data_IF_796769146740
#
_entry.id   IF_796769146740
#
_cell.length_a   1.000
_cell.length_b   1.000
_cell.length_c   1.000
_cell.angle_alpha   90.00
_cell.angle_beta   90.00
_cell.angle_gamma   90.00
#
_symmetry.space_group_name_H-M   'P 1'
#
loop_
_entity.id
_entity.type
_entity.pdbx_description
1 polymer ?
#
# COMPACT_ATOMS: atom_id res chain seq x y z
N UNK A 1 -21.05 35.01 -23.35
CA UNK A 1 -21.36 33.50 -23.22
C UNK A 1 -20.25 32.68 -23.72
N UNK A 2 -19.78 31.91 -23.19
CA UNK A 2 -18.41 30.73 -23.47
C UNK A 2 -18.80 29.72 -24.20
N UNK A 3 -19.13 28.98 -25.18
CA UNK A 3 -19.63 27.61 -25.19
C UNK A 3 -18.67 26.68 -25.37
N UNK A 4 -18.38 26.27 -24.19
CA UNK A 4 -17.74 24.29 -24.38
C UNK A 4 -18.01 23.71 -25.60
N UNK A 5 -16.86 22.83 -26.04
CA UNK A 5 -17.25 21.99 -26.67
C UNK A 5 -17.46 20.41 -26.28
N UNK A 6 -18.72 19.83 -26.86
CA UNK A 6 -19.23 18.36 -26.41
C UNK A 6 -18.32 17.25 -26.45
N UNK A 7 -17.70 16.93 -25.12
CA UNK A 7 -16.76 15.99 -25.42
C UNK A 7 -17.56 14.47 -25.06
N UNK A 8 -17.36 13.98 -26.09
CA UNK A 8 -17.85 12.66 -26.28
C UNK A 8 -17.19 11.28 -24.93
N UNK A 9 -18.55 10.83 -24.54
CA UNK A 9 -17.93 10.00 -23.01
C UNK A 9 -17.14 8.80 -24.02
N UNK A 10 -16.62 8.69 -22.91
CA UNK A 10 -15.27 7.67 -22.88
C UNK A 10 -16.02 6.24 -22.15
N UNK A 11 -16.19 5.12 -23.86
CA UNK A 11 -16.48 4.44 -22.66
C UNK A 11 -16.71 3.66 -21.60
N UNK A 12 -17.01 2.51 -21.82
CA UNK A 12 -16.39 1.72 -19.82
C UNK A 12 -15.14 1.11 -20.16
N UNK A 13 -14.20 1.97 -19.41
CA UNK A 13 -12.88 0.97 -18.90
C UNK A 13 -12.70 -0.41 -18.96
N UNK A 14 -12.69 -1.18 -19.65
CA UNK A 14 -12.19 -2.64 -19.25
C UNK A 14 -11.57 -3.14 -18.06
N UNK A 15 -12.39 -3.92 -17.70
CA UNK A 15 -12.30 -4.47 -15.68
C UNK A 15 -10.72 -4.81 -16.03
N UNK A 16 -9.56 -4.20 -15.25
CA UNK A 16 -8.78 -4.85 -14.77
C UNK A 16 -8.61 -5.15 -14.05
N UNK A 17 -7.98 -6.32 -13.74
CA UNK A 17 -7.21 -6.96 -11.90
C UNK A 17 -6.93 -6.24 -11.06
N UNK A 18 -7.20 -5.92 -9.98
CA UNK A 18 -6.44 -5.19 -9.35
C UNK A 18 -5.39 -5.25 -8.48
N UNK A 19 -4.22 -4.88 -8.96
CA UNK A 19 -2.92 -4.93 -8.24
C UNK A 19 -2.58 -4.44 -7.56
N UNK A 20 -2.18 -5.40 -6.39
CA UNK A 20 -1.72 -4.43 -4.92
C UNK A 20 -0.18 -4.64 -4.64
N UNK A 21 0.12 -4.02 -4.74
CA UNK A 21 1.83 -4.00 -4.38
C UNK A 21 2.14 -3.19 -3.07
N UNK A 22 2.01 -4.75 -2.20
CA UNK A 22 2.44 -5.11 -1.34
C UNK A 22 3.88 -5.24 -0.70
N UNK A 23 4.17 -4.86 0.51
CA UNK A 23 5.63 -4.69 0.61
C UNK A 23 5.81 -5.06 2.46
N UNK A 24 7.01 -5.50 2.30
CA UNK A 24 7.58 -6.22 3.75
C UNK A 24 8.05 -5.22 4.54
N UNK A 25 7.82 -4.69 5.74
CA UNK A 25 8.95 -3.75 6.29
C UNK A 25 9.50 -4.44 7.83
N UNK A 26 10.56 -4.36 7.42
CA UNK A 26 11.55 -4.85 9.13
C UNK A 26 11.58 -3.99 10.13
N UNK A 27 11.30 -4.37 11.52
CA UNK A 27 11.73 -2.92 12.13
C UNK A 27 13.38 -3.63 12.67
N UNK A 28 13.94 -2.60 12.76
CA UNK A 28 15.31 -3.30 12.58
C UNK A 28 15.83 -3.11 14.00
N UNK A 29 15.29 -2.59 15.14
CA UNK A 29 15.27 -2.71 16.40
C UNK A 29 15.18 -4.30 17.21
N UNK A 30 14.61 -5.18 16.56
CA UNK A 30 14.40 -6.46 16.68
C UNK A 30 15.18 -7.79 15.62
N UNK A 31 16.46 -8.32 16.50
CA UNK A 31 17.12 -8.92 15.81
C UNK A 31 16.31 -10.78 16.32
N UNK A 32 16.16 -11.03 15.35
CA UNK A 32 15.17 -12.14 15.73
C UNK A 32 15.90 -13.70 14.68
N UNK A 33 16.25 -15.22 14.89
CA UNK A 33 16.18 -16.52 14.49
C UNK A 33 15.43 -16.41 12.99
N UNK A 34 15.89 -17.19 11.98
CA UNK A 34 15.52 -17.21 10.87
C UNK A 34 13.93 -17.59 10.53
N UNK A 35 13.66 -18.26 12.09
CA UNK A 35 12.25 -18.73 11.60
C UNK A 35 11.33 -17.39 12.54
N UNK A 36 12.15 -16.36 13.33
CA UNK A 36 11.46 -15.36 14.29
C UNK A 36 11.23 -14.29 12.86
N UNK A 37 11.68 -14.35 11.73
CA UNK A 37 12.87 -13.74 10.99
C UNK A 37 11.19 -13.09 10.52
N UNK A 38 10.23 -13.21 10.59
CA UNK A 38 8.95 -12.83 10.24
C UNK A 38 8.02 -12.45 10.74
N UNK A 39 8.07 -12.97 12.21
CA UNK A 39 7.89 -12.55 13.56
C UNK A 39 8.02 -11.41 13.80
N UNK A 40 7.24 -10.61 13.59
CA UNK A 40 8.00 -8.91 14.27
C UNK A 40 7.84 -8.11 12.50
N UNK A 41 7.42 -8.68 11.14
CA UNK A 41 7.94 -7.88 10.28
C UNK A 41 6.25 -7.21 10.24
N UNK A 42 6.27 -6.09 9.36
CA UNK A 42 5.17 -5.44 9.46
C UNK A 42 5.05 -5.23 8.00
N UNK A 43 3.17 -5.62 7.33
CA UNK A 43 3.04 -5.40 6.38
C UNK A 43 2.27 -4.04 5.83
N UNK A 44 2.67 -3.77 4.72
CA UNK A 44 2.15 -2.26 3.72
C UNK A 44 1.87 -2.45 2.64
N UNK A 45 0.65 -1.99 2.22
CA UNK A 45 0.59 -1.82 0.72
C UNK A 45 0.54 -0.80 0.11
N UNK A 46 1.40 -0.13 -1.11
CA UNK A 46 1.51 0.67 -1.49
C UNK A 46 -0.02 1.02 -2.43
N UNK A 47 -0.54 1.85 -2.10
CA UNK A 47 -2.03 2.32 -2.83
C UNK A 47 -1.46 3.09 -3.96
N UNK A 48 -0.81 4.42 -4.01
CA UNK A 48 -0.78 5.03 -4.73
C UNK A 48 0.59 6.06 -4.57
N UNK A 49 1.80 5.91 -5.87
CA UNK A 49 3.16 6.54 -5.66
C UNK A 49 2.68 7.48 -6.99
N UNK A 50 3.07 9.33 -6.38
CA UNK A 50 2.74 10.43 -6.80
C UNK A 50 3.72 11.02 -6.52
N UNK A 51 3.50 12.81 -7.43
CA UNK A 51 4.75 13.86 -6.68
C UNK A 51 3.43 15.14 -6.34
N UNK A 52 3.98 15.93 -5.23
CA UNK A 52 3.71 16.21 -4.48
C UNK A 52 3.22 18.05 -5.82
N UNK A 53 2.24 18.52 -6.55
CA UNK A 53 2.17 19.75 -6.99
C UNK A 53 3.14 20.54 -6.20
N UNK A 54 3.92 21.53 -6.77
CA UNK A 54 5.06 22.70 -6.00
C UNK A 54 4.16 23.77 -4.89
N UNK A 55 2.75 23.74 -5.37
CA UNK A 55 2.21 24.59 -4.18
C UNK A 55 2.31 23.84 -2.86
N UNK A 56 2.02 22.84 -2.96
CA UNK A 56 2.19 22.20 -1.50
C UNK A 56 3.40 22.22 -0.84
N UNK A 57 4.43 21.44 -1.80
CA UNK A 57 6.05 21.40 -1.34
C UNK A 57 6.28 20.65 -2.39
N UNK A 58 7.65 21.03 -2.51
CA UNK A 58 8.37 20.04 -3.57
C UNK A 58 9.44 18.88 -2.70
N UNK A 59 9.29 17.72 -3.17
CA UNK A 59 9.74 17.27 -2.86
C UNK A 59 11.25 16.49 -3.94
N UNK A 60 12.59 15.81 -3.59
CA UNK A 60 13.29 15.41 -4.50
C UNK A 60 12.84 13.52 -4.74
N UNK A 61 12.02 13.13 -3.97
CA UNK A 61 11.37 11.85 -4.59
C UNK A 61 10.33 11.83 -5.03
N UNK A 62 8.97 11.05 -5.38
CA UNK A 62 8.30 10.80 -5.63
C UNK A 62 7.43 10.14 -3.80
N UNK A 63 5.92 10.28 -3.60
CA UNK A 63 5.62 10.32 -2.50
C UNK A 63 4.71 9.05 -2.85
N UNK A 64 4.37 8.07 -1.56
CA UNK A 64 3.99 7.17 -1.49
C UNK A 64 2.50 7.04 -0.34
N UNK A 65 1.59 6.40 -0.58
CA UNK A 65 0.60 6.51 -0.01
C UNK A 65 0.39 5.32 0.41
N UNK A 66 0.52 4.89 1.94
CA UNK A 66 0.95 3.56 2.36
C UNK A 66 -0.49 2.84 3.51
N UNK A 67 -1.34 1.73 3.30
CA UNK A 67 -1.80 1.46 4.09
C UNK A 67 -1.10 0.69 5.30
N UNK A 68 -0.98 0.41 6.41
CA UNK A 68 -0.07 -0.03 7.16
C UNK A 68 -1.47 -1.00 7.35
N UNK A 69 -0.73 -2.20 7.81
CA UNK A 69 -1.60 -3.71 8.20
C UNK A 69 -0.74 -4.23 9.67
N UNK A 70 -1.71 -5.20 10.58
CA UNK A 70 -0.65 -5.78 11.92
C UNK A 70 0.58 -6.21 11.16
N UNK A 71 1.68 -6.29 12.27
CA UNK A 71 2.31 -7.11 12.25
C UNK A 71 2.33 -8.73 12.65
N UNK A 72 2.84 -9.32 11.73
CA UNK A 72 3.12 -10.61 11.58
C UNK A 72 3.18 -11.62 12.48
N UNK A 73 2.18 -11.65 13.88
CA UNK A 73 2.54 -12.42 14.93
C UNK A 73 1.30 -13.72 15.22
N UNK A 74 0.33 -13.89 14.66
CA UNK A 74 -0.96 -14.70 14.43
C UNK A 74 -0.84 -15.71 13.23
N UNK A 75 -0.73 -16.61 13.09
CA UNK A 75 -1.28 -17.80 12.42
C UNK A 75 -2.27 -18.63 12.13
N UNK A 76 -3.37 -18.50 11.42
CA UNK A 76 -4.43 -19.22 11.25
C UNK A 76 -4.23 -21.01 11.81
N UNK A 77 -4.39 -21.57 12.54
CA UNK A 77 -4.03 -23.18 12.68
C UNK A 77 -4.53 -23.95 11.96
N UNK A 78 -5.46 -23.45 10.57
CA UNK A 78 -5.96 -24.99 9.78
C UNK A 78 -5.30 -24.29 8.61
N UNK A 79 -4.71 -22.87 7.64
CA UNK A 79 -4.27 -22.37 6.96
C UNK A 79 -2.39 -22.15 7.00
N UNK A 80 -2.20 -22.09 8.24
CA UNK A 80 -1.03 -21.72 8.55
C UNK A 80 -0.85 -20.76 7.66
N UNK A 81 -1.96 -19.73 7.28
CA UNK A 81 -1.49 -18.05 6.66
C UNK A 81 -1.59 -17.49 8.13
N UNK A 82 -0.57 -15.90 7.62
CA UNK A 82 -0.56 -14.88 8.66
C UNK A 82 -1.89 -14.13 8.88
N UNK A 83 -2.75 -14.02 10.14
CA UNK A 83 -3.41 -13.20 10.08
C UNK A 83 -3.43 -11.58 10.17
N UNK A 84 -3.75 -11.01 9.23
CA UNK A 84 -2.99 -9.63 8.70
C UNK A 84 -4.98 -8.40 8.96
N UNK A 85 -4.63 -7.65 10.08
CA UNK A 85 -5.54 -6.70 9.81
C UNK A 85 -5.30 -4.91 9.72
N UNK A 86 -6.36 -4.22 8.75
CA UNK A 86 -5.72 -2.74 8.79
C UNK A 86 -5.44 -2.16 10.23
N UNK A 87 -4.30 -1.71 10.08
CA UNK A 87 -3.78 -0.75 11.65
C UNK A 87 -3.79 1.28 10.88
N UNK A 88 -4.77 1.07 11.62
CA UNK A 88 -5.59 2.59 12.29
C UNK A 88 -4.38 3.69 12.73
N UNK A 89 -3.67 3.62 12.98
CA UNK A 89 -1.92 3.83 12.96
C UNK A 89 -1.98 5.83 12.50
#
# INVERSE_FOLDING_TARGET
IRVSPKIASRGRKAETAARFDTVFMMDEERPTALTSLMSGMQLAQVRVIFKLPEVFRTFPHPLAYIEWFTTLQCQDPVSGLFIVTCSTR
#
